data_IF_429528834510
#
_entry.id   IF_429528834510
#
_cell.length_a   1.000
_cell.length_b   1.000
_cell.length_c   1.000
_cell.angle_alpha   90.00
_cell.angle_beta   90.00
_cell.angle_gamma   90.00
#
_symmetry.space_group_name_H-M   'P 1'
#
loop_
_entity.id
_entity.type
_entity.pdbx_description
1 polymer ?
#
# COMPACT_ATOMS: atom_id res chain seq x y z
N UNK A 1 20.66 1.65 6.34
CA UNK A 1 19.69 0.42 6.16
C UNK A 1 18.07 1.37 6.67
N UNK A 2 17.96 1.63 7.66
CA UNK A 2 16.47 2.35 7.46
C UNK A 2 15.55 3.21 6.69
N UNK A 3 16.45 4.44 6.24
CA UNK A 3 16.29 5.22 5.24
C UNK A 3 16.13 4.27 3.99
N UNK A 4 16.84 3.43 3.59
CA UNK A 4 16.74 2.70 2.68
C UNK A 4 15.18 2.02 2.31
N UNK A 5 15.25 1.23 3.24
CA UNK A 5 14.14 0.57 3.38
C UNK A 5 12.88 1.33 3.74
N UNK A 6 12.50 2.20 4.24
CA UNK A 6 11.32 3.60 4.04
C UNK A 6 11.34 3.92 3.50
N UNK A 7 12.28 4.39 1.78
CA UNK A 7 12.18 4.96 0.40
C UNK A 7 12.24 3.40 -0.55
N UNK A 8 11.90 2.25 -0.22
CA UNK A 8 11.68 0.99 -1.01
C UNK A 8 9.82 0.97 -0.66
N UNK A 9 9.50 1.17 1.12
CA UNK A 9 8.14 0.87 1.02
C UNK A 9 7.44 2.21 -0.09
N UNK A 10 8.22 3.54 0.40
CA UNK A 10 7.20 4.73 -0.01
C UNK A 10 7.10 4.64 -1.38
N UNK A 11 8.17 3.79 -2.36
CA UNK A 11 8.26 3.49 -3.68
C UNK A 11 6.99 2.07 -3.91
N UNK A 12 7.03 1.23 -3.58
CA UNK A 12 5.62 0.48 -3.77
C UNK A 12 4.31 0.73 -3.30
N UNK A 13 4.33 2.00 -2.44
CA UNK A 13 2.86 2.57 -1.63
C UNK A 13 2.45 3.54 -3.16
N UNK A 14 3.35 4.24 -3.64
CA UNK A 14 3.19 4.95 -4.80
C UNK A 14 2.71 4.35 -5.91
N UNK A 15 3.66 2.79 -6.42
CA UNK A 15 3.10 1.88 -7.55
C UNK A 15 1.85 1.46 -6.74
N UNK A 16 1.38 0.93 -5.97
CA UNK A 16 -0.02 0.80 -5.27
C UNK A 16 -0.79 1.85 -5.74
N UNK A 17 -0.76 3.20 -5.59
CA UNK A 17 -1.85 4.34 -5.53
C UNK A 17 -1.75 4.59 -6.78
N UNK A 18 -1.13 3.49 -8.37
CA UNK A 18 -1.48 4.27 -9.68
C UNK A 18 -3.17 3.91 -9.71
N UNK A 19 -3.66 4.39 -10.78
CA UNK A 19 -4.67 3.53 -11.37
C UNK A 19 -5.29 1.95 -11.76
N UNK A 20 -5.92 1.83 -10.90
CA UNK A 20 -6.02 -0.02 -10.95
C UNK A 20 -5.97 -0.51 -12.72
N UNK A 21 -5.91 0.35 -13.32
CA UNK A 21 -5.66 -0.59 -15.05
C UNK A 21 -4.54 -0.84 -15.30
N UNK A 22 -3.45 0.17 -14.70
CA UNK A 22 -2.09 0.19 -14.43
C UNK A 22 -1.37 -1.43 -13.50
N UNK A 23 -2.28 -2.18 -12.91
CA UNK A 23 -2.30 -2.79 -11.70
C UNK A 23 -2.69 -3.86 -11.88
N UNK A 24 -2.45 -4.52 -12.98
CA UNK A 24 -3.52 -6.76 -12.90
C UNK A 24 -1.79 -7.28 -12.70
N UNK A 25 -1.87 -7.58 -11.59
CA UNK A 25 -0.37 -8.21 -11.82
C UNK A 25 0.13 -8.79 -10.32
N UNK A 26 1.16 -9.54 -10.11
CA UNK A 26 1.40 -10.46 -8.94
C UNK A 26 2.30 -9.57 -7.79
N UNK A 27 2.51 -9.64 -6.39
CA UNK A 27 3.69 -9.17 -5.83
C UNK A 27 4.27 -10.30 -5.24
N UNK A 28 5.49 -10.68 -5.81
CA UNK A 28 5.68 -11.92 -5.12
C UNK A 28 6.72 -11.44 -3.90
N UNK A 29 7.03 -12.37 -3.00
CA UNK A 29 8.02 -12.33 -1.96
C UNK A 29 8.76 -13.24 -1.90
N UNK A 30 10.38 -12.86 -2.55
CA UNK A 30 11.34 -13.69 -2.73
C UNK A 30 12.27 -13.59 -1.84
N UNK A 31 13.11 -14.98 -0.89
CA UNK A 31 13.90 -14.93 0.10
C UNK A 31 15.43 -14.74 -0.96
N UNK A 32 16.25 -14.06 -0.66
CA UNK A 32 17.82 -14.48 -1.20
C UNK A 32 18.22 -14.51 0.05
N UNK A 33 19.40 -15.61 0.02
CA UNK A 33 20.14 -16.02 1.04
C UNK A 33 21.65 -15.19 0.82
N UNK A 34 22.19 -14.55 1.59
CA UNK A 34 23.38 -14.19 1.70
C UNK A 34 24.43 -15.31 2.09
N UNK A 35 25.68 -15.46 1.96
CA UNK A 35 26.29 -16.23 2.23
C UNK A 35 27.67 -15.46 2.96
N UNK A 36 28.15 -15.38 3.61
CA UNK A 36 29.22 -14.68 5.00
C UNK A 36 30.27 -16.02 5.12
N UNK A 37 31.67 -15.72 4.08
CA UNK A 37 33.02 -16.54 4.44
C UNK A 37 33.44 -15.99 6.01
N UNK A 38 33.63 -15.97 6.43
CA UNK A 38 34.41 -15.88 8.37
C UNK A 38 35.38 -16.59 8.14
N UNK A 39 36.61 -16.69 7.95
CA UNK A 39 37.52 -17.28 8.87
C UNK A 39 37.59 -18.95 8.90
N UNK A 40 37.35 -19.77 7.97
CA UNK A 40 37.32 -20.83 7.91
C UNK A 40 36.97 -22.04 8.64
N UNK A 41 35.54 -21.50 9.33
CA UNK A 41 35.01 -22.11 10.47
C UNK A 41 33.32 -21.77 10.19
N UNK A 42 32.77 -23.06 9.36
CA UNK A 42 31.03 -22.91 8.74
C UNK A 42 30.62 -21.64 8.50
N UNK A 43 29.99 -21.98 7.01
CA UNK A 43 29.24 -21.12 6.00
C UNK A 43 28.42 -20.70 7.37
N UNK A 44 27.95 -19.48 7.54
CA UNK A 44 26.88 -18.25 8.12
C UNK A 44 26.34 -17.80 7.30
N UNK A 45 25.24 -17.95 6.96
CA UNK A 45 24.19 -17.39 5.63
C UNK A 45 23.22 -15.86 6.56
N UNK A 46 22.90 -15.31 6.21
CA UNK A 46 21.67 -14.48 6.54
C UNK A 46 20.86 -14.69 5.04
N UNK A 47 19.96 -14.61 5.66
CA UNK A 47 18.59 -14.97 4.87
C UNK A 47 17.68 -13.24 4.89
N UNK A 48 17.65 -12.74 3.85
CA UNK A 48 16.91 -11.49 3.60
C UNK A 48 15.82 -11.85 2.37
N UNK A 49 14.41 -11.31 2.75
CA UNK A 49 13.30 -11.73 2.24
C UNK A 49 12.82 -10.04 1.73
N UNK A 50 12.79 -9.71 0.45
CA UNK A 50 12.50 -8.78 -0.27
C UNK A 50 11.16 -8.43 -1.11
N UNK A 51 9.88 -7.52 -1.13
CA UNK A 51 9.44 -7.73 -2.21
C UNK A 51 9.82 -7.29 -3.48
N UNK A 52 9.51 -8.13 -4.49
CA UNK A 52 9.45 -8.19 -6.22
C UNK A 52 9.02 -6.92 -6.32
N UNK A 53 9.25 -6.89 -7.56
CA UNK A 53 8.82 -5.46 -8.60
C UNK A 53 7.54 -6.30 -8.95
N UNK A 54 6.45 -5.38 -9.08
CA UNK A 54 4.58 -5.17 -9.60
C UNK A 54 4.83 -5.75 -10.77
N UNK A 55 4.67 -6.78 -11.37
CA UNK A 55 4.39 -7.50 -13.06
C UNK A 55 3.32 -7.59 -13.25
N UNK A 56 2.55 -7.14 -14.76
CA UNK A 56 1.14 -7.78 -14.76
C UNK A 56 1.40 -9.10 -14.94
N UNK A 57 -0.18 -9.53 -14.75
CA UNK A 57 -0.09 -11.30 -14.89
C UNK A 57 1.07 -11.94 -16.49
N UNK A 58 1.43 -11.03 -17.39
CA UNK A 58 2.53 -11.59 -18.12
C UNK A 58 3.93 -11.51 -18.07
N UNK A 59 4.19 -10.97 -16.66
CA UNK A 59 5.35 -10.36 -16.25
C UNK A 59 6.07 -9.56 -16.93
N UNK A 60 5.22 -8.20 -17.59
CA UNK A 60 5.37 -7.05 -18.38
C UNK A 60 5.43 -5.55 -17.37
N UNK A 61 5.75 -4.98 -17.46
CA UNK A 61 5.73 -3.49 -17.13
C UNK A 61 4.34 -2.33 -17.93
N UNK A 62 3.30 -2.69 -17.38
CA UNK A 62 2.23 -2.21 -17.74
C UNK A 62 2.53 -0.65 -18.63
N UNK A 63 3.37 0.20 -18.00
CA UNK A 63 3.66 1.59 -18.56
C UNK A 63 4.95 1.98 -17.77
N UNK A 64 5.27 3.39 -18.27
CA UNK A 64 6.51 4.06 -17.83
C UNK A 64 6.83 4.03 -16.88
N UNK A 65 5.47 4.52 -16.17
CA UNK A 65 5.69 4.88 -14.70
C UNK A 65 5.62 3.68 -13.62
N UNK A 66 5.05 2.88 -13.83
CA UNK A 66 5.27 1.68 -13.43
C UNK A 66 6.91 1.05 -13.26
N UNK A 67 7.38 1.30 -15.12
CA UNK A 67 8.82 0.84 -15.19
C UNK A 67 9.78 1.35 -14.30
N UNK A 68 9.19 2.82 -14.35
CA UNK A 68 10.58 3.86 -13.39
C UNK A 68 10.76 3.30 -12.12
N UNK A 69 8.99 3.30 -11.25
CA UNK A 69 8.96 2.65 -9.78
C UNK A 69 10.12 1.90 -9.61
N UNK A 70 9.30 0.43 -10.38
CA UNK A 70 10.32 -0.88 -10.37
C UNK A 70 11.58 -0.50 -10.30
N UNK A 71 11.93 0.16 -11.33
CA UNK A 71 13.32 0.40 -11.20
C UNK A 71 13.79 1.12 -9.88
N UNK A 72 13.34 1.75 -9.71
CA UNK A 72 13.90 2.52 -8.17
C UNK A 72 14.09 1.81 -7.15
N UNK A 73 12.94 1.25 -7.56
CA UNK A 73 12.89 -0.03 -6.51
C UNK A 73 13.95 -1.23 -6.02
N UNK A 74 14.30 -1.45 -7.52
CA UNK A 74 15.66 -2.52 -7.72
C UNK A 74 16.50 -1.90 -7.64
N UNK A 75 16.70 -1.31 -7.78
CA UNK A 75 17.84 -0.10 -7.12
C UNK A 75 18.47 0.19 -5.75
N UNK A 76 17.28 0.50 -5.14
CA UNK A 76 17.26 0.54 -3.88
C UNK A 76 17.53 -0.78 -3.01
N UNK A 77 16.91 -1.70 -3.79
CA UNK A 77 17.06 -3.48 -3.12
C UNK A 77 18.33 -3.95 -3.41
N UNK A 78 18.75 -3.36 -4.47
CA UNK A 78 20.46 -3.89 -4.51
C UNK A 78 21.47 -3.32 -3.71
N UNK A 79 21.28 -1.87 -2.83
CA UNK A 79 21.76 -1.55 -2.50
C UNK A 79 21.59 -1.77 -0.94
N UNK A 80 20.42 -2.13 -0.34
CA UNK A 80 20.10 -2.81 0.84
C UNK A 80 20.71 -3.62 0.98
N UNK A 81 21.16 -4.78 -0.06
CA UNK A 81 21.39 -6.29 0.13
C UNK A 81 23.21 -6.04 -0.08
N UNK A 82 23.94 -5.17 -0.49
CA UNK A 82 25.43 -4.73 -0.18
C UNK A 82 25.97 -4.06 1.18
N UNK A 83 24.73 -3.41 1.43
CA UNK A 83 24.59 -3.15 3.12
C UNK A 83 24.43 -4.06 4.36
N UNK A 84 24.00 -4.82 3.58
CA UNK A 84 23.54 -6.29 4.67
C UNK A 84 24.64 -6.71 4.18
N UNK A 85 24.70 -7.82 3.47
CA UNK A 85 26.76 -8.11 3.22
C UNK A 85 27.33 -7.81 4.17
N UNK A 86 27.69 -6.40 3.68
CA UNK A 86 28.64 -5.74 4.92
C UNK A 86 28.72 -5.52 6.12
N UNK A 87 27.41 -5.43 6.23
CA UNK A 87 27.32 -5.25 8.30
C UNK A 87 27.18 -7.31 8.68
N UNK A 88 27.19 -7.85 8.03
CA UNK A 88 27.25 -9.47 7.77
C UNK A 88 28.39 -9.78 8.18
N UNK A 89 29.09 -9.54 7.28
CA UNK A 89 30.44 -9.79 7.46
C UNK A 89 31.17 -9.11 8.82
N UNK A 90 30.69 -7.96 9.31
CA UNK A 90 31.16 -7.85 10.89
C UNK A 90 30.68 -8.43 11.71
N UNK A 91 29.52 -8.22 11.71
CA UNK A 91 28.61 -8.83 13.00
C UNK A 91 27.04 -9.53 12.19
N UNK A 92 27.21 -11.27 12.39
CA UNK A 92 25.96 -12.05 11.71
C UNK A 92 24.71 -11.36 12.45
N UNK A 93 24.41 -11.53 14.05
CA UNK A 93 23.59 -11.71 14.77
C UNK A 93 22.71 -10.40 14.56
N UNK A 94 23.77 -9.46 14.81
CA UNK A 94 23.00 -7.89 14.68
C UNK A 94 22.40 -7.87 13.43
N UNK A 95 22.74 -7.98 12.67
CA UNK A 95 22.29 -7.92 10.89
C UNK A 95 20.92 -8.54 11.02
N UNK A 96 20.75 -9.72 11.61
CA UNK A 96 19.63 -10.41 11.54
C UNK A 96 18.53 -9.47 12.27
N UNK A 97 19.49 -9.40 13.51
CA UNK A 97 18.19 -8.23 14.49
C UNK A 97 17.83 -7.17 13.77
N UNK A 98 18.55 -6.20 13.22
CA UNK A 98 18.10 -5.12 12.35
C UNK A 98 17.47 -5.47 11.64
N UNK A 99 17.39 -6.76 10.63
CA UNK A 99 16.41 -6.72 9.23
C UNK A 99 14.72 -6.62 9.71
N UNK A 100 14.68 -8.05 11.09
CA UNK A 100 13.62 -8.05 11.82
C UNK A 100 12.89 -6.88 12.19
N UNK A 101 14.13 -6.07 13.26
CA UNK A 101 13.37 -4.43 13.66
C UNK A 101 12.84 -3.95 11.83
N UNK A 102 13.46 -3.74 11.33
CA UNK A 102 12.98 -3.09 10.12
C UNK A 102 11.72 -3.87 9.01
N UNK A 103 11.55 -5.12 9.26
CA UNK A 103 10.09 -5.64 8.64
C UNK A 103 9.09 -4.84 9.97
N UNK A 104 9.66 -5.01 11.06
CA UNK A 104 8.33 -5.19 11.90
C UNK A 104 8.33 -3.37 12.06
N UNK A 105 9.18 -2.79 11.74
CA UNK A 105 8.56 -1.16 11.64
C UNK A 105 7.95 -0.84 10.53
N UNK A 106 8.43 -1.51 9.53
CA UNK A 106 7.79 -1.37 8.11
C UNK A 106 6.66 -1.66 8.35
N UNK A 107 6.21 -2.91 8.94
CA UNK A 107 4.56 -3.11 8.51
C UNK A 107 3.86 -2.42 9.99
N UNK A 108 4.07 -1.90 10.81
CA UNK A 108 3.86 -1.17 12.10
C UNK A 108 3.04 -0.07 11.48
N UNK A 109 4.38 0.75 10.66
CA UNK A 109 4.06 1.90 9.76
C UNK A 109 3.15 2.20 8.82
N UNK A 110 2.60 0.79 7.77
CA UNK A 110 1.91 0.59 7.24
C UNK A 110 0.53 0.40 7.52
N UNK A 111 0.19 -0.23 8.76
CA UNK A 111 -1.14 -0.64 9.29
C UNK A 111 -1.59 0.68 10.07
N UNK A 112 -0.60 1.29 10.85
CA UNK A 112 -0.91 2.87 11.36
C UNK A 112 -1.61 3.77 10.46
N UNK A 113 -1.15 3.99 8.93
CA UNK A 113 -1.27 4.30 8.23
C UNK A 113 -3.18 4.38 7.80
N UNK A 114 -3.51 2.70 7.59
CA UNK A 114 -4.30 2.09 6.85
C UNK A 114 -5.29 2.41 8.08
N UNK A 115 -5.13 2.47 9.62
CA UNK A 115 -5.92 2.73 10.32
C UNK A 115 -6.35 4.40 10.89
N UNK A 116 -5.53 5.08 10.01
CA UNK A 116 -5.59 6.40 9.82
C UNK A 116 -6.64 6.69 8.80
N UNK A 117 -6.27 6.44 7.91
CA UNK A 117 -7.49 6.33 6.49
C UNK A 117 -8.88 5.62 6.63
N UNK A 118 -8.85 4.53 7.92
CA UNK A 118 -10.06 3.92 8.12
C UNK A 118 -10.82 5.33 9.24
N UNK A 119 -10.15 5.41 10.36
CA UNK A 119 -10.73 6.57 10.98
C UNK A 119 -11.55 7.93 9.99
N UNK A 120 -10.64 8.55 9.24
CA UNK A 120 -11.61 9.40 8.41
C UNK A 120 -12.14 8.73 7.52
N UNK A 121 -12.34 7.67 7.36
CA UNK A 121 -13.48 6.92 6.26
C UNK A 121 -14.82 6.96 7.39
N UNK A 122 -14.96 6.60 8.81
CA UNK A 122 -16.00 6.47 9.44
C UNK A 122 -16.15 8.01 9.59
N UNK A 123 -15.23 9.05 10.28
CA UNK A 123 -15.97 10.48 10.37
C UNK A 123 -16.36 11.38 8.71
N UNK A 124 -16.06 10.59 7.32
CA UNK A 124 -17.00 11.18 6.81
C UNK A 124 -18.30 10.06 6.62
N UNK A 125 -18.29 8.86 6.89
CA UNK A 125 -19.77 8.45 6.88
C UNK A 125 -20.65 9.06 8.15
N UNK A 126 -20.06 9.62 9.28
CA UNK A 126 -20.75 10.14 10.03
C UNK A 126 -21.51 11.69 9.75
N UNK A 127 -20.56 12.29 9.04
CA UNK A 127 -20.66 13.32 8.25
C UNK A 127 -22.37 13.61 6.95
N UNK A 128 -21.99 12.24 6.23
CA UNK A 128 -22.70 11.83 5.36
C UNK A 128 -24.13 11.13 6.08
N UNK A 129 -24.16 10.53 6.73
CA UNK A 129 -25.61 10.00 7.49
C UNK A 129 -26.22 11.64 8.43
N UNK A 130 -25.38 12.51 9.01
CA UNK A 130 -25.55 13.91 9.31
C UNK A 130 -26.71 14.28 8.18
N UNK A 131 -26.06 14.72 7.28
CA UNK A 131 -26.98 15.05 6.12
C UNK A 131 -28.22 14.65 5.46
N UNK A 132 -28.04 13.17 5.42
CA UNK A 132 -29.20 12.10 5.35
C UNK A 132 -30.47 12.46 6.46
N UNK A 133 -29.75 12.53 7.74
CA UNK A 133 -30.89 12.69 8.74
C UNK A 133 -31.36 14.10 8.61
N UNK A 134 -30.62 15.62 8.53
CA UNK A 134 -31.28 17.08 8.23
C UNK A 134 -31.96 16.77 7.14
N UNK A 135 -31.55 16.18 5.82
CA UNK A 135 -32.85 16.39 4.49
C UNK A 135 -34.06 15.55 5.13
N UNK A 136 -33.88 14.50 5.68
CA UNK A 136 -35.03 13.46 6.00
C UNK A 136 -35.71 14.16 6.78
N UNK A 137 -35.50 15.03 7.87
CA UNK A 137 -36.28 16.06 9.27
C UNK A 137 -36.68 17.37 8.24
N UNK A 138 -35.94 17.62 7.72
CA UNK A 138 -36.36 18.62 6.56
C UNK A 138 -37.52 18.79 5.83
N UNK A 139 -37.73 17.36 5.01
CA UNK A 139 -38.94 16.94 4.09
C UNK A 139 -40.19 16.81 4.98
N UNK A 140 -40.01 16.37 6.99
CA UNK A 140 -41.34 15.56 7.61
C UNK A 140 -41.64 17.38 8.30
N UNK A 141 -40.93 18.41 8.19
CA UNK A 141 -41.56 19.92 8.72
C UNK A 141 -42.61 20.38 8.36
N UNK A 142 -43.43 19.87 7.07
CA UNK A 142 -44.30 20.35 7.12
C UNK A 142 -44.76 21.83 6.14
N UNK A 143 -43.33 22.36 5.80
CA UNK A 143 -43.07 23.81 5.52
C UNK A 143 -42.82 23.50 4.20
N UNK A 144 -43.53 24.28 3.52
CA UNK A 144 -43.70 24.24 1.81
C UNK A 144 -42.36 23.92 1.00
N UNK A 145 -41.65 23.04 0.92
CA UNK A 145 -40.21 22.08 0.51
C UNK A 145 -40.18 23.10 -1.39
N UNK A 146 -39.00 23.57 -1.11
CA UNK A 146 -38.65 24.17 -2.59
C UNK A 146 -37.93 22.68 -3.09
N UNK A 147 -38.88 23.04 -4.02
CA UNK A 147 -38.67 21.51 -4.93
C UNK A 147 -37.32 21.53 -5.58
N UNK A 148 -36.56 23.01 -5.70
CA UNK A 148 -35.39 23.08 -6.83
C UNK A 148 -34.19 22.90 -5.55
N UNK A 149 -33.99 23.11 -4.33
CA UNK A 149 -33.38 22.76 -3.36
C UNK A 149 -32.94 21.83 -2.66
N UNK A 150 -34.66 20.81 -2.90
CA UNK A 150 -34.65 18.90 -2.89
C UNK A 150 -34.22 18.59 -3.99
N UNK A 151 -34.16 19.17 -5.36
CA UNK A 151 -33.61 18.41 -6.22
C UNK A 151 -31.74 18.97 -6.34
N UNK A 152 -31.24 19.78 -5.78
CA UNK A 152 -30.04 19.91 -5.99
C UNK A 152 -29.64 18.46 -4.61
N UNK A 153 -30.14 18.57 -3.64
CA UNK A 153 -29.76 17.65 -2.40
C UNK A 153 -30.02 16.42 -2.72
N UNK A 154 -30.45 16.07 -3.45
CA UNK A 154 -30.85 14.63 -3.97
C UNK A 154 -29.60 14.61 -5.13
N UNK A 155 -28.94 15.18 -5.59
CA UNK A 155 -27.86 15.22 -7.06
C UNK A 155 -27.14 15.15 -6.15
N UNK A 156 -26.35 16.01 -5.09
CA UNK A 156 -25.32 15.34 -4.37
C UNK A 156 -25.32 13.75 -3.96
N UNK A 157 -26.32 13.90 -3.14
CA UNK A 157 -26.43 12.44 -2.60
C UNK A 157 -26.13 11.26 -3.69
N UNK A 158 -27.07 11.50 -4.59
CA UNK A 158 -26.66 10.15 -5.87
C UNK A 158 -25.20 10.66 -6.46
N UNK A 159 -24.19 12.04 -6.49
CA UNK A 159 -23.02 11.67 -6.70
C UNK A 159 -22.25 11.20 -5.69
N UNK A 160 -22.70 11.51 -4.61
CA UNK A 160 -21.53 10.65 -3.27
C UNK A 160 -21.92 8.77 -3.40
N UNK A 161 -23.30 8.76 -3.68
CA UNK A 161 -23.54 7.63 -3.57
C UNK A 161 -23.06 6.33 -4.92
N UNK A 162 -22.75 7.51 -6.34
CA UNK A 162 -21.83 6.88 -7.65
C UNK A 162 -20.82 6.93 -6.80
N UNK A 163 -20.03 7.74 -6.75
CA UNK A 163 -18.62 7.48 -5.99
C UNK A 163 -18.45 6.50 -4.83
N UNK A 164 -18.68 6.67 -4.13
CA UNK A 164 -19.07 5.54 -3.30
C UNK A 164 -18.71 3.93 -3.98
N UNK A 165 -20.08 3.65 -4.38
CA UNK A 165 -20.11 2.46 -5.78
C UNK A 165 -18.52 1.99 -6.25
N UNK A 166 -17.88 3.45 -6.88
CA UNK A 166 -17.09 3.73 -7.89
C UNK A 166 -15.66 2.97 -6.91
N UNK A 167 -15.46 3.38 -5.88
CA UNK A 167 -14.12 3.27 -4.50
C UNK A 167 -14.31 1.86 -4.07
N UNK A 168 -15.56 1.73 -3.77
CA UNK A 168 -15.76 -0.15 -3.00
C UNK A 168 -15.85 -1.07 -4.07
N UNK A 169 -15.90 -0.54 -5.44
CA UNK A 169 -15.61 -1.42 -6.93
C UNK A 169 -13.72 -1.60 -6.89
N UNK A 170 -13.46 -0.61 -6.99
CA UNK A 170 -11.78 -0.35 -6.72
C UNK A 170 -10.97 -1.40 -5.61
N UNK A 171 -11.84 -0.89 -4.45
CA UNK A 171 -11.01 -1.55 -3.24
C UNK A 171 -11.14 -3.10 -3.69
N UNK A 172 -12.27 -3.71 -3.93
CA UNK A 172 -12.84 -5.20 -4.12
C UNK A 172 -11.50 -5.41 -5.00
N UNK A 173 -11.39 -4.75 -6.18
CA UNK A 173 -10.48 -4.84 -7.54
C UNK A 173 -9.57 -4.90 -6.89
N UNK A 174 -8.72 -4.07 -6.30
CA UNK A 174 -7.31 -4.14 -5.09
C UNK A 174 -6.91 -5.67 -4.74
N UNK A 175 -7.57 -5.76 -3.91
CA UNK A 175 -8.12 -7.10 -2.80
C UNK A 175 -7.68 -7.99 -3.36
N UNK A 176 -8.95 -8.21 -4.61
CA UNK A 176 -8.80 -9.56 -5.45
C UNK A 176 -7.89 -9.89 -6.32
N UNK A 177 -7.53 -8.81 -7.41
CA UNK A 177 -6.22 -9.06 -8.48
C UNK A 177 -5.07 -9.04 -8.68
N UNK A 178 -4.91 -8.13 -6.97
CA UNK A 178 -2.94 -7.83 -6.85
C UNK A 178 -3.14 -9.41 -5.95
N UNK A 179 -2.55 -10.09 -6.43
CA UNK A 179 -1.83 -11.36 -5.48
C UNK A 179 -0.94 -11.07 -4.68
N UNK A 180 -0.72 -11.51 -3.78
CA UNK A 180 0.74 -11.97 -2.86
C UNK A 180 0.79 -13.02 -3.01
N UNK A 181 2.24 -13.63 -3.35
CA UNK A 181 2.42 -14.76 -3.38
C UNK A 181 4.00 -14.90 -3.22
N UNK A 182 4.43 -15.84 -1.87
CA UNK A 182 5.66 -16.11 -1.39
C UNK A 182 6.06 -17.81 -1.87
#
# INVERSE_FOLDING_TARGET
MGQLNAGIQEDFEKLLALPKENLDGSLNITKSVINILKDGVKDKTVDVSNLEAIYNQYGQLKNDKVTELNKAIAQKQQKLIQLVQNLSNIEVQATQMTLIEQQLNNFTRTVKKQTQSFDNLVSSWDTFNNIMIETGTSLNTGVKIDSNSLQARLKELKQFTDELKKQTTEYQESVTKIKVTG
#
